data_IF_369709194836
#
_entry.id   IF_369709194836
#
_cell.length_a   1.000
_cell.length_b   1.000
_cell.length_c   1.000
_cell.angle_alpha   90.00
_cell.angle_beta   90.00
_cell.angle_gamma   90.00
#
_symmetry.space_group_name_H-M   'P 1'
#
loop_
_entity.id
_entity.type
_entity.pdbx_description
1 polymer ?
#
# COMPACT_ATOMS: atom_id res chain seq x y z
N UNK A 1 28.22 16.15 -20.53
CA UNK A 1 28.72 16.35 -19.30
C UNK A 1 29.39 14.91 -18.69
N UNK A 2 30.84 14.74 -18.54
CA UNK A 2 31.34 13.20 -18.36
C UNK A 2 31.37 14.07 -16.68
N UNK A 3 31.27 13.38 -15.53
CA UNK A 3 31.51 13.09 -14.57
C UNK A 3 33.06 12.51 -14.02
N UNK A 4 33.87 13.03 -14.10
CA UNK A 4 35.01 11.97 -13.12
C UNK A 4 35.01 12.12 -11.73
N UNK A 5 34.91 10.66 -11.36
CA UNK A 5 34.82 10.40 -9.68
C UNK A 5 36.49 10.17 -9.41
N UNK A 6 36.82 11.06 -8.33
CA UNK A 6 37.94 10.58 -7.45
C UNK A 6 37.67 9.35 -6.49
N UNK A 7 38.23 8.57 -6.83
CA UNK A 7 38.21 7.63 -5.98
C UNK A 7 39.63 8.08 -4.59
N UNK A 8 39.66 8.20 -3.33
CA UNK A 8 40.29 8.44 -2.43
C UNK A 8 41.42 7.87 -1.76
N UNK A 9 42.61 7.71 -1.43
CA UNK A 9 43.82 6.93 -1.51
C UNK A 9 43.33 5.68 -0.12
N UNK A 10 42.93 5.26 0.29
CA UNK A 10 42.71 4.34 1.67
C UNK A 10 42.54 3.14 0.94
N UNK A 11 42.40 2.46 0.04
CA UNK A 11 41.96 1.45 -0.63
C UNK A 11 43.71 0.56 -0.79
N UNK A 12 44.68 0.70 -0.19
CA UNK A 12 45.45 0.01 -0.10
C UNK A 12 46.64 -0.33 1.03
N UNK A 13 45.56 -0.85 1.99
CA UNK A 13 45.40 -1.20 3.13
C UNK A 13 45.14 -2.21 4.19
N UNK A 14 44.73 -3.27 3.26
CA UNK A 14 44.61 -4.57 4.28
C UNK A 14 45.02 -5.23 4.07
N UNK A 15 45.95 -6.11 5.04
CA UNK A 15 46.79 -7.26 4.91
C UNK A 15 45.92 -7.70 6.44
N UNK A 16 44.71 -9.30 6.08
CA UNK A 16 44.38 -9.65 6.77
C UNK A 16 43.38 -10.34 6.22
N UNK A 17 43.13 -11.45 5.80
CA UNK A 17 42.04 -12.25 5.01
C UNK A 17 41.13 -12.93 5.20
N UNK A 18 40.28 -12.03 7.20
CA UNK A 18 39.41 -12.79 7.37
C UNK A 18 38.46 -10.83 7.63
N UNK A 19 38.76 -9.75 7.83
CA UNK A 19 38.22 -8.47 7.32
C UNK A 19 37.75 -7.97 6.63
N UNK A 20 38.09 -8.51 5.66
CA UNK A 20 37.52 -7.62 3.79
C UNK A 20 36.20 -8.07 4.05
N UNK A 21 35.47 -9.19 4.34
CA UNK A 21 34.53 -10.01 3.80
C UNK A 21 33.48 -9.02 4.51
N UNK A 22 33.43 -9.04 5.50
CA UNK A 22 32.12 -7.82 6.20
C UNK A 22 32.15 -6.03 5.43
N UNK A 23 33.29 -6.09 4.56
CA UNK A 23 32.98 -4.45 4.15
C UNK A 23 32.40 -4.74 2.91
N UNK A 24 32.63 -6.04 2.26
CA UNK A 24 31.99 -6.03 0.90
C UNK A 24 30.29 -5.86 0.80
N UNK A 25 29.86 -6.39 1.68
CA UNK A 25 28.79 -6.62 2.47
C UNK A 25 27.32 -5.41 1.86
N UNK A 26 28.31 -4.51 2.04
CA UNK A 26 27.34 -2.80 2.07
C UNK A 26 27.96 -2.48 0.42
N UNK A 27 28.58 -2.81 -0.22
CA UNK A 27 29.33 -2.17 -1.22
C UNK A 27 28.15 -3.60 -2.57
N UNK A 28 27.88 -4.42 -2.41
CA UNK A 28 27.31 -5.83 -3.23
C UNK A 28 25.84 -5.26 -3.16
N UNK A 29 25.29 -4.41 -1.72
CA UNK A 29 23.82 -4.00 -1.82
C UNK A 29 23.68 -3.09 -2.48
N UNK A 30 24.50 -2.21 -2.75
CA UNK A 30 24.56 -0.75 -3.56
C UNK A 30 24.55 -1.10 -4.66
N UNK A 31 24.45 -2.31 -5.67
CA UNK A 31 24.60 -2.30 -7.21
C UNK A 31 23.58 -3.17 -7.55
N UNK A 32 22.84 -3.82 -6.61
CA UNK A 32 21.32 -4.81 -7.17
C UNK A 32 20.25 -3.13 -6.70
N UNK A 33 19.87 -2.80 -8.65
CA UNK A 33 18.39 -2.09 -8.38
C UNK A 33 17.74 -3.23 -8.35
N UNK A 34 17.37 -3.47 -7.05
CA UNK A 34 15.82 -4.15 -6.34
C UNK A 34 15.09 -3.27 -6.84
N UNK A 35 13.67 -3.73 -7.00
CA UNK A 35 12.40 -2.95 -7.02
C UNK A 35 12.11 -3.10 -5.60
N UNK A 36 11.59 -1.93 -5.51
CA UNK A 36 11.16 -0.99 -4.12
C UNK A 36 9.91 -1.72 -3.43
N UNK A 37 9.71 -1.88 -2.00
CA UNK A 37 9.03 -2.95 -1.80
C UNK A 37 7.94 -2.35 -0.37
N UNK A 38 6.50 -3.15 -0.66
CA UNK A 38 5.37 -2.60 0.61
C UNK A 38 5.50 -3.28 1.78
N UNK A 39 5.41 -2.14 2.55
CA UNK A 39 5.00 -2.47 4.45
C UNK A 39 3.18 -2.52 3.95
N UNK A 40 2.73 -3.51 4.66
CA UNK A 40 1.25 -3.42 4.58
C UNK A 40 1.63 -2.74 6.01
N UNK A 41 0.15 -1.80 6.28
CA UNK A 41 0.30 -1.55 7.91
C UNK A 41 0.33 -2.33 9.10
N UNK A 42 1.37 -2.29 9.33
CA UNK A 42 1.90 -3.21 10.80
C UNK A 42 1.07 -3.66 11.77
N UNK A 43 0.19 -4.88 11.49
CA UNK A 43 -1.11 -4.84 12.47
C UNK A 43 -0.07 -5.76 13.64
N UNK A 44 0.90 -5.90 13.73
CA UNK A 44 1.78 -6.65 14.87
C UNK A 44 2.52 -5.21 15.93
N UNK A 45 2.12 -4.01 16.18
CA UNK A 45 1.76 -2.74 17.18
C UNK A 45 2.14 -3.35 18.40
N UNK A 46 3.49 -3.60 18.95
CA UNK A 46 4.04 -3.61 19.99
C UNK A 46 4.74 -2.21 20.69
N UNK A 47 4.31 -1.81 21.88
CA UNK A 47 4.68 -0.77 22.61
C UNK A 47 6.56 -0.93 23.37
N UNK A 48 6.90 -2.85 22.88
CA UNK A 48 7.94 -3.19 23.25
C UNK A 48 8.98 -4.25 22.31
N UNK A 49 9.20 -3.11 21.30
CA UNK A 49 9.56 -3.62 20.01
C UNK A 49 10.92 -4.49 20.19
N UNK A 50 12.18 -4.42 20.97
CA UNK A 50 13.01 -4.48 21.48
C UNK A 50 12.93 -6.07 22.11
N UNK A 51 11.37 -6.56 22.48
CA UNK A 51 11.59 -8.38 22.82
C UNK A 51 11.93 -8.85 21.81
N UNK A 52 11.14 -8.35 20.63
CA UNK A 52 11.30 -9.08 19.14
C UNK A 52 12.95 -8.89 18.48
N UNK A 53 13.50 -7.88 18.61
CA UNK A 53 14.59 -7.35 17.94
C UNK A 53 15.70 -6.05 18.92
N UNK A 54 15.91 -6.75 19.99
CA UNK A 54 16.71 -6.30 20.70
C UNK A 54 17.40 -4.53 20.54
N UNK A 55 17.76 -4.17 19.04
CA UNK A 55 18.80 -2.71 18.76
C UNK A 55 17.88 -2.38 17.71
N UNK A 56 17.56 -3.26 17.06
CA UNK A 56 16.74 -3.14 15.50
C UNK A 56 17.15 -4.27 14.44
N UNK A 57 16.58 -4.47 13.12
CA UNK A 57 16.43 -5.28 12.73
C UNK A 57 15.99 -4.85 10.87
N UNK A 58 16.38 -5.60 10.41
CA UNK A 58 15.70 -4.94 8.62
C UNK A 58 15.37 -6.00 7.86
N UNK A 59 14.21 -5.84 7.06
CA UNK A 59 13.40 -7.28 6.25
C UNK A 59 13.46 -6.98 5.41
N UNK A 60 13.45 -7.99 4.37
CA UNK A 60 13.28 -7.83 2.84
C UNK A 60 11.82 -9.43 3.13
N UNK A 61 11.32 -8.68 1.83
CA UNK A 61 9.69 -9.74 1.65
C UNK A 61 9.03 -9.61 0.49
N UNK A 62 8.55 -10.66 -0.17
CA UNK A 62 7.35 -10.36 -1.48
C UNK A 62 6.37 -10.96 -1.04
N UNK A 63 5.47 -10.26 -1.43
CA UNK A 63 3.86 -10.37 -1.45
C UNK A 63 3.72 -11.00 -2.73
N UNK A 64 2.67 -11.77 -2.45
CA UNK A 64 1.75 -12.92 -3.49
C UNK A 64 0.40 -12.97 -3.01
N UNK A 65 -0.74 -12.61 -4.40
CA UNK A 65 -2.22 -13.12 -3.94
C UNK A 65 -2.43 -13.14 -5.56
N UNK A 66 -2.97 -14.57 -5.75
CA UNK A 66 -3.46 -15.33 -6.48
C UNK A 66 -4.51 -15.89 -6.65
N UNK A 67 -4.92 -16.38 -7.37
CA UNK A 67 -5.99 -17.77 -7.69
C UNK A 67 -5.50 -19.15 -7.27
N UNK A 68 -4.37 -19.19 -7.30
CA UNK A 68 -3.72 -20.50 -7.29
C UNK A 68 -2.99 -20.73 -5.57
N UNK A 69 -2.85 -19.37 -4.83
CA UNK A 69 -2.56 -19.15 -3.36
C UNK A 69 -3.77 -19.01 -2.76
N UNK A 70 -5.00 -18.44 -2.85
CA UNK A 70 -6.40 -18.65 -2.22
C UNK A 70 -6.36 -20.20 -2.03
N UNK A 71 -5.80 -20.60 -1.05
CA UNK A 71 -5.77 -22.19 -0.42
C UNK A 71 -7.34 -22.14 0.39
N UNK A 72 -7.85 -20.67 0.92
CA UNK A 72 -9.10 -20.93 1.53
C UNK A 72 -9.91 -20.38 0.53
N UNK A 73 -9.99 -20.62 -0.88
CA UNK A 73 -11.39 -19.88 -1.52
C UNK A 73 -12.03 -18.74 -1.47
N UNK A 74 -11.00 -17.95 -0.51
CA UNK A 74 -11.98 -16.56 -0.23
C UNK A 74 -12.07 -15.10 -1.15
N UNK A 75 -11.76 -15.62 -2.25
CA UNK A 75 -11.42 -14.80 -3.63
C UNK A 75 -13.02 -15.14 -3.95
N UNK A 76 -14.02 -14.41 -3.89
CA UNK A 76 -14.97 -14.75 -4.72
C UNK A 76 -15.17 -14.88 -5.96
N UNK A 77 -15.59 -16.30 -6.45
CA UNK A 77 -15.49 -16.78 -8.00
C UNK A 77 -16.69 -16.55 -8.67
N UNK A 78 -17.85 -15.64 -8.33
CA UNK A 78 -19.14 -15.48 -9.49
C UNK A 78 -18.38 -14.68 -10.30
N UNK A 79 -18.36 -15.54 -11.53
CA UNK A 79 -17.85 -15.32 -12.98
C UNK A 79 -18.97 -14.57 -13.76
N UNK A 80 -20.03 -13.67 -12.89
CA UNK A 80 -20.84 -12.06 -13.58
C UNK A 80 -19.84 -11.23 -13.27
N UNK A 81 -19.36 -11.33 -12.34
CA UNK A 81 -18.17 -9.95 -12.13
C UNK A 81 -16.55 -10.48 -12.48
N UNK A 82 -16.11 -11.47 -12.65
CA UNK A 82 -15.03 -11.71 -12.79
C UNK A 82 -14.41 -10.51 -13.33
N UNK A 83 -15.02 -9.78 -14.35
CA UNK A 83 -14.51 -8.25 -15.48
C UNK A 83 -14.14 -7.67 -14.50
N UNK A 84 -14.74 -7.16 -13.69
CA UNK A 84 -14.61 -6.46 -12.25
C UNK A 84 -13.66 -6.21 -10.87
N UNK A 85 -13.74 -8.10 -10.83
CA UNK A 85 -12.64 -7.99 -10.00
C UNK A 85 -11.07 -7.81 -10.07
N UNK A 86 -10.55 -6.96 -8.74
CA UNK A 86 -8.79 -6.68 -9.03
C UNK A 86 -8.37 -8.43 -9.09
N UNK A 87 -7.55 -8.25 -10.05
CA UNK A 87 -7.09 -9.54 -10.69
C UNK A 87 -5.45 -9.81 -9.37
N UNK A 88 -4.89 -10.81 -10.19
CA UNK A 88 -3.48 -10.80 -8.83
C UNK A 88 -2.92 -9.46 -8.53
N UNK A 89 -2.08 -10.23 -7.42
CA UNK A 89 -1.49 -9.23 -7.07
C UNK A 89 -0.34 -9.45 -6.99
N UNK A 90 1.23 -8.60 -7.01
CA UNK A 90 2.69 -9.22 -6.58
C UNK A 90 2.71 -7.64 -6.15
N UNK A 91 3.78 -7.96 -4.99
CA UNK A 91 5.15 -7.15 -4.16
C UNK A 91 5.76 -7.44 -3.61
N UNK A 92 6.74 -6.40 -3.32
CA UNK A 92 8.08 -6.80 -2.59
C UNK A 92 8.39 -5.54 -1.86
N UNK A 93 9.23 -5.62 -0.64
CA UNK A 93 9.52 -4.85 -0.02
C UNK A 93 10.56 -4.81 0.88
N UNK A 94 11.20 -3.89 1.62
CA UNK A 94 12.32 -3.59 2.46
C UNK A 94 11.90 -2.57 3.70
N UNK A 95 12.33 -3.48 4.65
CA UNK A 95 11.86 -2.43 5.82
C UNK A 95 12.87 -2.45 6.90
N UNK A 96 12.61 -1.73 7.78
CA UNK A 96 13.45 -1.51 8.69
C UNK A 96 13.41 -1.17 10.10
N UNK A 97 13.76 -1.08 11.42
CA UNK A 97 13.31 0.04 12.62
C UNK A 97 14.62 -0.56 13.39
N UNK A 98 15.24 0.59 14.32
CA UNK A 98 16.50 0.91 14.90
C UNK A 98 15.92 1.24 16.24
N UNK A 99 16.48 1.02 17.31
CA UNK A 99 16.45 1.76 18.58
C UNK A 99 17.62 2.45 18.87
N UNK A 100 16.64 4.00 18.87
CA UNK A 100 17.60 5.11 19.12
C UNK A 100 17.83 5.37 20.49
N UNK A 101 17.15 4.68 21.72
CA UNK A 101 17.43 4.95 23.18
C UNK A 101 16.45 4.16 23.76
N UNK A 102 16.25 3.94 25.20
CA UNK A 102 15.50 3.61 25.79
C UNK A 102 13.77 4.09 25.64
N UNK A 103 12.50 2.98 25.09
CA UNK A 103 11.73 2.65 24.69
C UNK A 103 11.75 4.04 23.64
N UNK A 104 12.98 4.48 22.60
CA UNK A 104 12.49 5.23 21.03
C UNK A 104 12.96 4.21 20.05
N UNK A 105 12.08 4.18 19.30
CA UNK A 105 12.36 3.68 18.18
C UNK A 105 12.09 4.73 16.81
N UNK A 106 12.58 4.78 15.62
CA UNK A 106 12.83 4.56 14.15
C UNK A 106 12.24 3.95 13.27
N UNK A 107 11.51 3.41 12.57
CA UNK A 107 11.25 2.70 11.69
C UNK A 107 11.18 3.47 10.27
N UNK A 108 11.40 2.56 9.06
CA UNK A 108 10.84 2.99 7.38
C UNK A 108 10.85 1.75 6.78
N UNK A 109 10.23 2.03 5.88
CA UNK A 109 10.26 0.83 4.51
C UNK A 109 10.28 1.49 3.54
N UNK A 110 10.04 0.76 2.09
CA UNK A 110 10.08 1.69 0.77
C UNK A 110 9.20 -0.03 0.57
N UNK A 111 8.40 -0.02 -0.55
CA UNK A 111 7.77 -0.77 -1.45
C UNK A 111 7.56 -0.63 -2.90
N UNK A 112 6.95 -1.43 -3.86
CA UNK A 112 6.66 -1.27 -4.77
C UNK A 112 5.46 -2.51 -4.99
N UNK A 113 4.47 -2.30 -5.54
CA UNK A 113 3.29 -2.99 -6.08
C UNK A 113 2.63 -3.48 -7.35
N UNK A 114 2.00 -4.26 -7.96
CA UNK A 114 1.22 -4.34 -9.01
C UNK A 114 0.29 -5.02 -8.93
N UNK A 115 -0.76 -4.33 -9.30
CA UNK A 115 -1.89 -5.22 -9.26
C UNK A 115 -2.69 -5.34 -10.72
N UNK A 116 -2.91 -6.71 -10.86
CA UNK A 116 -3.02 -7.22 -12.52
C UNK A 116 -4.63 -7.48 -12.24
N UNK A 117 -5.61 -6.79 -13.44
CA UNK A 117 -6.89 -7.61 -13.81
C UNK A 117 -6.95 -8.32 -14.99
N UNK A 118 -7.73 -8.49 -15.47
CA UNK A 118 -7.68 -9.49 -16.72
C UNK A 118 -6.88 -8.31 -17.85
N UNK A 119 -7.14 -7.14 -17.95
CA UNK A 119 -6.89 -6.18 -19.06
C UNK A 119 -6.43 -5.62 -18.44
N UNK A 120 -5.90 -4.67 -17.37
CA UNK A 120 -5.32 -4.10 -17.22
C UNK A 120 -3.99 -4.13 -15.61
N UNK A 121 -2.48 -3.55 -15.98
CA UNK A 121 -1.93 -4.09 -15.12
C UNK A 121 -1.25 -2.53 -14.72
N UNK A 122 -1.26 -2.43 -13.45
CA UNK A 122 -1.29 -0.92 -12.47
C UNK A 122 0.10 -1.36 -11.31
N UNK A 123 1.52 -0.43 -11.89
CA UNK A 123 2.27 -0.57 -10.65
C UNK A 123 1.78 0.67 -9.84
N UNK A 124 2.44 0.73 -8.04
CA UNK A 124 2.57 1.42 -7.35
C UNK A 124 3.84 1.03 -6.62
N UNK A 125 5.12 2.40 -6.44
CA UNK A 125 5.53 2.70 -5.45
C UNK A 125 5.43 3.71 -4.30
N UNK A 126 5.99 3.43 -2.89
CA UNK A 126 5.70 4.08 -1.85
C UNK A 126 6.86 3.78 -0.84
N UNK A 127 6.49 4.26 0.38
CA UNK A 127 7.47 4.53 1.45
C UNK A 127 6.68 4.78 2.53
N UNK A 128 7.30 4.69 3.64
CA UNK A 128 6.30 4.52 4.94
C UNK A 128 7.89 5.08 5.87
N UNK A 129 7.57 5.94 7.27
CA UNK A 129 8.10 6.37 7.83
C UNK A 129 7.77 6.29 8.98
N UNK A 130 7.87 5.91 10.77
CA UNK A 130 7.01 5.92 11.97
C UNK A 130 8.52 6.16 12.89
N UNK A 131 7.60 6.89 13.90
CA UNK A 131 8.18 7.24 15.33
C UNK A 131 7.78 6.75 16.43
N UNK A 132 8.37 5.84 17.66
CA UNK A 132 7.37 5.17 18.61
C UNK A 132 7.96 5.47 19.58
N UNK A 133 7.63 6.02 20.45
CA UNK A 133 7.96 6.50 22.30
C UNK A 133 7.45 5.74 23.23
N UNK A 134 7.75 4.72 23.80
CA UNK A 134 7.16 4.01 25.38
C UNK A 134 7.43 5.13 26.29
N UNK A 135 6.14 5.92 26.70
CA UNK A 135 6.33 6.75 28.20
C UNK A 135 6.05 5.66 29.43
N UNK A 136 5.48 4.87 29.55
CA UNK A 136 5.49 4.36 30.21
C UNK A 136 5.94 2.42 30.35
N UNK A 137 6.68 2.50 31.10
CA UNK A 137 7.14 1.09 31.21
C UNK A 137 6.58 -0.09 31.74
N UNK A 138 6.72 -1.55 31.48
CA UNK A 138 5.86 -2.56 32.02
C UNK A 138 6.62 -2.86 33.55
N UNK A 139 5.45 -3.10 34.80
CA UNK A 139 5.78 -2.92 35.54
C UNK A 139 4.57 -3.79 36.44
N UNK A 140 4.89 -5.61 36.50
CA UNK A 140 3.50 -6.24 36.87
C UNK A 140 2.81 -6.67 35.90
N UNK A 141 1.38 -6.25 36.40
CA UNK A 141 0.41 -6.37 35.61
C UNK A 141 0.04 -4.84 34.94
N UNK A 142 0.99 -4.21 34.91
CA UNK A 142 1.16 -3.00 34.14
C UNK A 142 1.46 -2.75 33.28
N UNK A 143 0.47 -2.63 31.69
CA UNK A 143 1.09 -2.49 30.56
C UNK A 143 2.46 -1.90 30.11
N UNK A 144 3.37 -1.77 29.04
CA UNK A 144 4.27 -0.79 28.82
C UNK A 144 2.96 0.02 27.65
N UNK A 145 3.32 1.42 27.96
CA UNK A 145 2.55 2.14 26.93
C UNK A 145 3.08 3.17 25.87
N UNK A 146 3.16 3.33 24.54
CA UNK A 146 3.91 3.75 23.71
C UNK A 146 2.65 4.49 23.04
N UNK A 147 3.73 5.61 22.55
CA UNK A 147 2.75 6.22 21.33
C UNK A 147 3.50 6.34 19.99
N UNK A 148 3.11 6.22 18.85
CA UNK A 148 4.33 6.08 17.31
C UNK A 148 2.83 7.48 17.05
N UNK A 149 3.78 7.73 15.82
CA UNK A 149 3.33 8.64 14.73
C UNK A 149 3.57 8.07 13.26
N UNK A 150 3.29 8.22 12.56
CA UNK A 150 3.43 6.90 11.60
C UNK A 150 3.01 8.09 10.19
N UNK A 151 3.83 8.42 9.06
CA UNK A 151 3.11 8.41 7.41
C UNK A 151 3.48 7.45 6.47
N UNK A 152 3.07 7.50 5.75
CA UNK A 152 3.28 6.51 4.48
C UNK A 152 2.32 7.48 3.16
N UNK A 153 3.13 6.54 1.81
CA UNK A 153 2.10 7.30 1.06
C UNK A 153 2.48 6.11 -0.58
N UNK A 154 1.54 5.94 -1.14
CA UNK A 154 1.89 5.22 -2.32
C UNK A 154 1.76 6.50 -3.61
N UNK A 155 2.31 5.79 -4.96
CA UNK A 155 2.47 6.78 -5.90
C UNK A 155 2.65 6.16 -7.01
N UNK A 156 2.11 6.56 -8.17
CA UNK A 156 2.25 5.99 -9.41
C UNK A 156 2.44 6.88 -10.84
N UNK A 157 3.48 7.13 -11.86
CA UNK A 157 3.55 7.84 -12.86
C UNK A 157 2.43 8.31 -13.89
N UNK A 158 1.99 6.92 -14.03
CA UNK A 158 0.18 7.03 -14.42
C UNK A 158 -0.28 5.72 -14.40
N UNK A 159 -1.97 5.18 -14.48
CA UNK A 159 -2.52 4.63 -14.06
C UNK A 159 -3.40 4.49 -15.37
N UNK A 160 -3.64 3.66 -16.05
CA UNK A 160 -4.14 3.50 -17.60
C UNK A 160 -5.33 2.17 -17.10
N UNK A 161 -6.47 2.34 -17.46
CA UNK A 161 -7.01 1.21 -17.89
C UNK A 161 -7.88 1.49 -19.40
N UNK A 162 -7.76 -0.02 -19.80
CA UNK A 162 -8.52 -0.01 -21.18
C UNK A 162 -10.04 -0.65 -20.99
N UNK A 163 -10.46 -1.13 -20.12
CA UNK A 163 -11.76 -1.48 -19.58
C UNK A 163 -12.76 -0.29 -19.85
N UNK A 164 -13.57 0.04 -20.44
CA UNK A 164 -14.74 1.13 -21.11
C UNK A 164 -15.61 1.47 -19.61
N UNK A 165 -15.40 2.68 -19.34
CA UNK A 165 -16.60 3.20 -18.49
C UNK A 165 -17.62 4.11 -19.04
N UNK A 166 -18.77 3.30 -18.42
CA UNK A 166 -20.22 3.98 -18.97
C UNK A 166 -20.60 5.23 -17.97
N UNK A 167 -20.82 6.42 -18.55
CA UNK A 167 -21.46 7.92 -17.65
C UNK A 167 -22.43 8.38 -18.56
N UNK A 168 -22.99 8.89 -18.02
CA UNK A 168 -24.06 9.19 -18.26
C UNK A 168 -24.00 10.11 -19.54
N UNK A 169 -24.59 9.74 -20.83
CA UNK A 169 -24.35 10.02 -22.02
C UNK A 169 -22.60 9.74 -22.95
N UNK A 170 -22.32 9.14 -22.50
CA UNK A 170 -20.56 9.04 -23.35
C UNK A 170 -20.23 7.34 -22.98
N UNK A 171 -19.57 6.69 -23.38
CA UNK A 171 -18.23 5.87 -22.69
C UNK A 171 -17.62 5.59 -23.18
N UNK A 172 -16.41 5.69 -22.20
CA UNK A 172 -14.90 6.34 -21.80
C UNK A 172 -14.23 4.70 -22.47
N UNK A 173 -13.81 4.95 -23.51
CA UNK A 173 -12.85 3.44 -23.78
C UNK A 173 -11.39 3.38 -23.32
N UNK A 174 -11.12 4.43 -22.91
CA UNK A 174 -9.57 4.02 -22.11
C UNK A 174 -9.91 5.42 -21.23
N UNK A 175 -9.28 5.04 -20.12
CA UNK A 175 -9.34 6.07 -18.97
C UNK A 175 -7.80 6.37 -18.49
N UNK A 176 -6.55 6.82 -18.58
CA UNK A 176 -5.57 7.39 -17.88
C UNK A 176 -5.71 8.43 -16.74
N UNK A 177 -4.83 8.14 -15.81
CA UNK A 177 -4.55 9.22 -14.78
C UNK A 177 -3.08 9.42 -14.80
N UNK A 178 -2.78 10.47 -14.60
CA UNK A 178 -1.39 10.88 -14.55
C UNK A 178 -1.09 11.15 -12.86
N UNK A 179 0.24 10.47 -12.38
CA UNK A 179 0.74 11.03 -10.90
C UNK A 179 -0.11 10.61 -9.92
N UNK A 180 -1.23 9.64 -9.62
CA UNK A 180 -1.90 9.58 -9.12
C UNK A 180 -1.04 9.48 -7.65
N UNK A 181 -1.71 9.70 -6.39
CA UNK A 181 -0.81 9.64 -5.39
C UNK A 181 -1.93 9.16 -4.19
N UNK A 182 -1.45 9.01 -3.05
CA UNK A 182 -2.20 9.11 -1.92
C UNK A 182 -1.10 9.39 -0.53
N UNK A 183 -1.84 10.25 0.13
CA UNK A 183 -0.94 10.43 1.33
C UNK A 183 -0.75 10.42 2.96
N UNK A 184 -0.83 9.38 3.95
CA UNK A 184 -1.44 9.32 5.01
C UNK A 184 -0.53 9.95 6.22
N UNK A 185 -0.90 10.26 6.95
CA UNK A 185 -0.86 10.34 8.76
C UNK A 185 -1.57 9.68 9.72
N UNK A 186 -0.86 9.48 10.41
CA UNK A 186 -1.47 8.58 12.01
C UNK A 186 -0.99 8.52 13.16
N UNK A 187 -1.82 8.58 13.99
CA UNK A 187 -1.10 8.99 15.78
C UNK A 187 -1.47 7.33 16.52
N UNK A 188 -1.12 6.53 16.79
CA UNK A 188 -1.81 5.39 17.56
C UNK A 188 -1.65 5.53 19.10
N UNK A 189 -1.86 4.61 19.71
CA UNK A 189 -1.93 4.86 21.03
C UNK A 189 -1.80 2.97 21.31
N UNK A 190 -0.19 2.43 22.05
CA UNK A 190 -0.42 1.14 22.25
C UNK A 190 -0.04 0.85 23.44
N UNK A 191 -0.48 -0.21 23.59
CA UNK A 191 -0.53 -0.91 25.46
C UNK A 191 0.12 -2.09 25.02
N UNK A 192 1.19 -2.96 26.05
CA UNK A 192 2.00 -4.16 25.97
C UNK A 192 2.02 -4.92 27.23
N UNK A 193 1.21 -6.21 27.26
CA UNK A 193 1.30 -6.55 28.55
C UNK A 193 1.76 -8.05 28.32
N UNK A 194 2.95 -8.45 29.00
CA UNK A 194 3.89 -9.36 29.08
C UNK A 194 3.05 -10.73 29.83
N UNK A 195 2.53 -11.51 29.20
CA UNK A 195 2.10 -12.64 29.77
C UNK A 195 2.89 -13.78 30.16
N UNK A 196 3.94 -13.78 29.66
CA UNK A 196 4.92 -14.69 29.96
C UNK A 196 6.18 -14.28 29.78
N UNK A 197 7.76 -14.72 30.09
CA UNK A 197 8.96 -14.22 29.14
C UNK A 197 8.84 -14.83 28.01
N UNK A 198 7.86 -15.59 27.50
CA UNK A 198 7.87 -15.89 25.64
C UNK A 198 7.23 -15.25 25.11
N UNK A 199 5.55 -14.70 26.16
CA UNK A 199 4.66 -14.43 25.18
C UNK A 199 4.30 -12.79 25.70
N UNK A 200 3.78 -12.48 24.64
CA UNK A 200 3.19 -10.62 25.06
C UNK A 200 1.42 -10.55 24.03
N UNK A 201 0.94 -9.61 24.68
CA UNK A 201 -0.50 -9.30 23.62
C UNK A 201 -0.01 -7.58 23.48
N UNK A 202 -0.64 -7.18 22.90
CA UNK A 202 -0.61 -5.76 22.48
C UNK A 202 -1.91 -5.41 22.02
N UNK A 203 -2.46 -4.25 22.43
CA UNK A 203 -3.41 -3.92 21.58
C UNK A 203 -3.14 -2.11 21.35
N UNK A 204 -3.75 -1.62 20.43
CA UNK A 204 -3.74 -0.42 19.99
C UNK A 204 -4.71 0.07 19.20
N UNK A 205 -4.80 1.75 19.29
CA UNK A 205 -5.87 2.36 18.82
C UNK A 205 -5.01 3.59 18.48
N UNK A 206 -5.91 3.88 16.50
CA UNK A 206 -4.95 4.93 16.29
C UNK A 206 -5.98 5.62 15.56
N UNK A 207 -6.02 7.06 15.24
CA UNK A 207 -6.63 8.03 14.05
C UNK A 207 -5.47 8.44 13.35
N UNK A 208 -5.74 9.16 12.18
CA UNK A 208 -4.96 9.49 11.11
C UNK A 208 -5.86 10.21 9.90
N UNK A 209 -5.44 10.86 9.20
CA UNK A 209 -6.01 11.04 7.55
C UNK A 209 -5.37 10.38 6.38
N UNK A 210 -6.31 10.43 5.27
CA UNK A 210 -5.68 10.19 4.38
C UNK A 210 -6.33 11.07 3.33
N UNK A 211 -5.11 11.56 1.98
CA UNK A 211 -5.63 12.15 1.31
C UNK A 211 -4.74 11.76 -0.04
N UNK A 212 -5.97 11.75 -1.05
CA UNK A 212 -5.68 11.23 -2.23
C UNK A 212 -5.46 11.95 -3.13
N UNK A 213 -4.32 12.36 -4.34
CA UNK A 213 -4.20 13.47 -5.61
C UNK A 213 -4.19 12.46 -6.66
N UNK A 214 -4.16 13.33 -7.32
CA UNK A 214 -3.61 13.47 -8.76
C UNK A 214 -3.16 14.11 -9.90
N UNK A 215 -2.43 14.12 -10.80
CA UNK A 215 -2.07 15.08 -11.71
C UNK A 215 -2.93 15.66 -12.83
N UNK A 216 -3.25 14.75 -13.55
CA UNK A 216 -4.66 14.77 -14.49
C UNK A 216 -4.76 13.47 -14.96
N UNK A 217 -6.36 13.91 -15.86
CA UNK A 217 -6.70 12.62 -16.00
C UNK A 217 -7.27 13.17 -17.54
N UNK A 218 -7.11 11.97 -18.52
CA UNK A 218 -7.20 12.30 -19.81
C UNK A 218 -8.17 10.42 -19.93
N UNK A 219 -9.12 10.41 -21.09
CA UNK A 219 -9.72 9.11 -21.22
C UNK A 219 -9.85 9.92 -23.13
N UNK A 220 -10.64 8.09 -23.77
CA UNK A 220 -10.91 8.28 -25.24
C UNK A 220 -12.17 7.82 -25.23
N UNK A 221 -13.34 8.73 -26.29
CA UNK A 221 -14.32 8.35 -26.52
C UNK A 221 -14.57 8.40 -28.15
N UNK A 222 -15.86 7.49 -28.13
CA UNK A 222 -16.40 7.80 -29.66
C UNK A 222 -17.36 8.54 -29.81
N UNK A 223 -17.66 9.46 -30.76
CA UNK A 223 -18.83 10.35 -30.82
C UNK A 223 -18.78 10.24 -32.43
N UNK A 224 -20.54 9.90 -32.60
CA UNK A 224 -20.81 9.66 -34.16
C UNK A 224 -19.88 9.11 -34.95
N UNK A 225 -18.91 8.20 -34.63
CA UNK A 225 -17.79 7.53 -35.23
C UNK A 225 -16.70 7.96 -35.71
N UNK A 226 -16.43 9.38 -34.79
CA UNK A 226 -15.30 9.60 -34.95
C UNK A 226 -14.76 9.31 -33.18
N UNK A 227 -13.31 9.23 -32.98
CA UNK A 227 -12.70 9.18 -31.83
C UNK A 227 -11.99 10.34 -31.42
N UNK A 228 -12.29 10.51 -30.41
CA UNK A 228 -11.71 11.90 -29.32
C UNK A 228 -10.68 10.90 -28.20
N UNK A 229 -9.99 12.70 -28.13
CA UNK A 229 -9.18 12.16 -26.68
C UNK A 229 -9.75 13.42 -25.80
N UNK A 230 -10.61 13.52 -24.79
CA UNK A 230 -10.88 13.68 -23.69
C UNK A 230 -9.50 14.29 -22.86
N UNK A 231 -9.49 15.78 -22.26
CA UNK A 231 -8.75 16.02 -21.51
C UNK A 231 -9.40 16.90 -20.15
N UNK A 232 -9.49 16.28 -18.63
CA UNK A 232 -10.39 16.91 -18.10
C UNK A 232 -9.63 17.77 -17.27
N UNK A 233 -10.35 18.49 -16.76
CA UNK A 233 -9.34 20.13 -15.67
C UNK A 233 -10.51 20.31 -14.94
N UNK A 234 -10.42 19.77 -13.10
CA UNK A 234 -11.43 20.21 -12.66
C UNK A 234 -13.18 19.53 -13.45
N UNK A 235 -13.77 20.49 -13.31
CA UNK A 235 -15.35 20.25 -13.85
C UNK A 235 -15.36 20.39 -15.25
N UNK A 236 -14.58 20.93 -16.19
CA UNK A 236 -14.54 20.93 -17.47
C UNK A 236 -13.68 20.03 -18.48
N UNK A 237 -14.21 19.98 -19.41
CA UNK A 237 -13.78 18.34 -20.24
C UNK A 237 -13.39 18.97 -21.90
N UNK A 238 -12.10 19.05 -22.28
CA UNK A 238 -11.57 19.33 -23.44
C UNK A 238 -11.71 17.97 -24.72
N UNK A 239 -12.41 17.85 -25.63
CA UNK A 239 -12.60 16.88 -26.39
C UNK A 239 -11.75 17.44 -27.88
N UNK A 240 -10.62 16.45 -28.42
CA UNK A 240 -9.97 17.00 -28.96
C UNK A 240 -9.74 15.63 -30.42
N UNK A 241 -10.17 16.39 -31.61
CA UNK A 241 -9.94 14.95 -32.46
C UNK A 241 -8.67 13.82 -32.87
N UNK A 242 -9.03 13.22 -32.49
CA UNK A 242 -8.01 11.92 -32.90
C UNK A 242 -7.22 11.98 -34.37
N UNK A 243 -8.16 11.60 -35.10
CA UNK A 243 -7.69 11.51 -36.72
C UNK A 243 -8.88 12.09 -37.33
N UNK A 244 -8.41 12.37 -38.79
CA UNK A 244 -9.11 12.49 -39.55
C UNK A 244 -10.36 11.96 -39.24
N UNK A 245 -11.57 12.50 -39.58
CA UNK A 245 -13.08 11.36 -39.45
C UNK A 245 -13.93 12.10 -40.36
N UNK A 246 -14.54 11.17 -41.76
CA UNK A 246 -15.22 11.97 -42.23
C UNK A 246 -17.27 11.70 -42.01
N UNK A 247 -17.93 12.15 -41.81
CA UNK A 247 -19.23 12.47 -41.09
C UNK A 247 -20.08 13.24 -41.93
N UNK A 248 -21.21 12.96 -42.43
CA UNK A 248 -22.45 13.45 -42.84
C UNK A 248 -22.49 14.47 -42.21
N UNK A 249 -22.21 15.89 -42.39
CA UNK A 249 -22.86 16.94 -41.45
C UNK A 249 -22.00 17.88 -40.69
N UNK A 250 -20.68 17.27 -41.09
CA UNK A 250 -19.34 18.08 -40.97
C UNK A 250 -18.35 17.31 -39.32
N UNK A 251 -17.39 17.50 -39.06
CA UNK A 251 -16.56 17.22 -37.84
C UNK A 251 -16.36 18.26 -36.60
N UNK A 252 -16.53 18.36 -35.60
CA UNK A 252 -16.20 18.87 -34.88
C UNK A 252 -14.63 18.45 -34.37
N UNK A 253 -13.70 19.37 -34.48
CA UNK A 253 -12.54 19.30 -34.36
C UNK A 253 -11.81 19.38 -32.52
N UNK A 254 -12.49 20.16 -32.01
CA UNK A 254 -12.65 20.03 -30.80
C UNK A 254 -13.96 21.14 -30.30
N UNK A 255 -14.54 20.43 -29.09
CA UNK A 255 -15.27 20.71 -28.22
C UNK A 255 -14.83 21.05 -26.53
N UNK A 256 -15.93 21.61 -26.16
CA UNK A 256 -15.49 22.19 -24.63
C UNK A 256 -16.76 22.07 -24.04
N UNK A 257 -16.96 21.15 -23.28
CA UNK A 257 -17.87 21.12 -22.29
C UNK A 257 -17.75 20.64 -20.50
N UNK A 258 -18.90 21.03 -19.97
CA UNK A 258 -18.76 20.77 -18.74
C UNK A 258 -18.77 18.97 -17.96
N UNK A 259 -17.53 18.62 -17.36
CA UNK A 259 -17.93 17.21 -16.90
C UNK A 259 -19.54 17.24 -16.02
N UNK A 260 -19.55 18.19 -15.43
CA UNK A 260 -20.96 17.56 -14.91
C UNK A 260 -22.36 17.56 -15.87
N UNK A 261 -22.45 17.92 -17.11
CA UNK A 261 -23.64 17.64 -18.10
C UNK A 261 -23.23 15.90 -18.43
N UNK A 262 -22.55 15.42 -18.10
CA UNK A 262 -22.26 14.53 -17.62
C UNK A 262 -22.32 13.31 -16.27
N UNK A 263 -22.77 14.57 -15.23
CA UNK A 263 -23.30 13.59 -13.78
C UNK A 263 -21.32 13.29 -13.62
N UNK A 264 -20.64 13.96 -13.91
CA UNK A 264 -19.93 13.38 -13.47
C UNK A 264 -18.59 14.79 -12.94
N UNK A 265 -18.68 14.84 -11.60
CA UNK A 265 -17.69 15.70 -10.84
C UNK A 265 -16.07 14.95 -10.80
N UNK A 266 -15.52 15.00 -11.84
CA UNK A 266 -14.08 13.89 -12.01
C UNK A 266 -13.62 14.41 -11.02
N UNK A 267 -13.34 15.78 -10.49
CA UNK A 267 -12.12 15.83 -9.11
C UNK A 267 -12.89 15.72 -7.82
N UNK A 268 -13.88 15.75 -7.45
CA UNK A 268 -14.27 14.79 -6.46
C UNK A 268 -14.33 13.61 -6.63
N UNK A 269 -14.39 12.92 -7.35
CA UNK A 269 -14.45 11.51 -7.82
C UNK A 269 -13.41 10.27 -7.53
N UNK A 270 -12.45 11.19 -7.93
CA UNK A 270 -10.99 10.58 -7.89
C UNK A 270 -10.54 10.86 -6.56
N UNK A 271 -9.98 12.19 -6.96
CA UNK A 271 -9.21 13.01 -5.45
C UNK A 271 -9.94 12.80 -4.52
N UNK A 272 -9.94 12.79 -3.11
CA UNK A 272 -10.44 12.81 -2.08
C UNK A 272 -9.61 12.85 -0.54
N UNK A 273 -10.86 13.72 0.53
CA UNK A 273 -9.72 13.90 1.73
C UNK A 273 -10.79 12.58 2.67
N UNK A 274 -10.28 12.14 3.35
CA UNK A 274 -10.38 11.20 4.53
C UNK A 274 -9.75 11.70 5.93
N UNK A 275 -11.25 10.81 6.90
CA UNK A 275 -10.22 10.72 8.54
C UNK A 275 -10.64 9.31 8.59
N UNK A 276 -9.83 8.73 9.31
CA UNK A 276 -9.49 7.02 9.69
C UNK A 276 -9.41 6.86 11.32
N UNK A 277 -10.16 5.80 11.75
CA UNK A 277 -9.56 5.42 12.79
C UNK A 277 -10.00 3.41 12.96
N UNK A 278 -8.56 3.05 13.47
CA UNK A 278 -7.90 1.89 13.62
C UNK A 278 -7.90 1.13 14.98
N UNK A 279 -8.41 0.38 15.46
CA UNK A 279 -8.10 -0.50 16.42
C UNK A 279 -7.87 -1.75 16.10
N UNK A 280 -6.67 -2.64 17.04
CA UNK A 280 -6.04 -3.72 16.92
C UNK A 280 -5.53 -4.18 18.51
N UNK A 281 -5.13 -6.24 17.98
CA UNK A 281 -5.04 -6.72 18.57
C UNK A 281 -3.98 -7.30 18.20
N UNK A 282 -2.67 -7.93 18.67
CA UNK A 282 -1.93 -9.11 18.39
C UNK A 282 -0.89 -9.55 19.51
N UNK A 283 -1.14 -10.44 19.09
CA UNK A 283 -0.49 -11.63 20.32
C UNK A 283 1.20 -12.10 19.96
N UNK A 284 2.20 -12.44 20.30
CA UNK A 284 3.36 -12.66 20.25
C UNK A 284 3.96 -13.98 21.15
N UNK A 285 4.55 -15.18 20.37
CA UNK A 285 5.04 -16.08 21.37
C UNK A 285 6.16 -16.66 20.77
N UNK A 286 7.21 -16.98 21.26
CA UNK A 286 8.72 -17.28 21.17
C UNK A 286 8.58 -18.95 21.86
N UNK A 287 9.25 -19.64 20.80
CA UNK A 287 8.87 -21.03 21.29
C UNK A 287 10.47 -21.67 20.79
N UNK A 288 11.71 -21.44 21.52
CA UNK A 288 13.22 -22.20 20.67
C UNK A 288 13.73 -21.03 19.70
N UNK A 289 13.62 -21.56 18.53
CA UNK A 289 14.31 -20.83 17.14
C UNK A 289 12.55 -20.45 16.26
N UNK A 290 11.87 -20.42 17.03
CA UNK A 290 10.53 -20.39 16.32
C UNK A 290 9.64 -18.63 17.08
N UNK A 291 9.11 -17.86 16.65
CA UNK A 291 8.31 -16.76 16.39
C UNK A 291 7.34 -17.04 16.32
N UNK A 292 5.91 -16.70 16.35
CA UNK A 292 4.81 -16.51 16.33
C UNK A 292 3.83 -15.84 16.66
N UNK A 293 3.38 -14.76 15.73
CA UNK A 293 2.27 -13.70 15.81
C UNK A 293 1.15 -13.83 15.28
N UNK A 294 0.43 -12.83 16.13
CA UNK A 294 -1.23 -13.31 15.48
C UNK A 294 -1.92 -11.90 15.67
N UNK A 295 -2.62 -11.26 14.72
CA UNK A 295 -3.40 -10.27 14.77
C UNK A 295 -4.22 -10.06 14.31
N UNK A 296 -5.39 -8.68 14.58
CA UNK A 296 -6.56 -8.47 14.03
C UNK A 296 -6.30 -6.91 14.05
N UNK A 297 -6.96 -6.37 13.19
CA UNK A 297 -7.25 -4.69 13.05
C UNK A 297 -8.63 -4.62 12.43
N UNK A 298 -9.12 -3.86 12.64
CA UNK A 298 -10.10 -2.93 12.32
C UNK A 298 -10.30 -1.49 11.86
N UNK A 299 -10.58 -1.25 10.68
CA UNK A 299 -10.06 0.06 9.99
C UNK A 299 -11.28 0.67 9.88
N UNK A 300 -11.25 1.84 10.05
CA UNK A 300 -12.59 2.37 10.09
C UNK A 300 -12.43 4.13 9.27
N UNK A 301 -12.98 4.14 7.95
CA UNK A 301 -12.59 5.70 7.15
C UNK A 301 -14.09 6.28 6.70
N UNK A 302 -13.91 7.04 6.92
CA UNK A 302 -14.88 8.10 6.19
C UNK A 302 -14.09 9.22 5.15
N UNK A 303 -14.63 9.40 4.29
CA UNK A 303 -14.06 10.17 3.15
C UNK A 303 -15.18 11.06 2.74
N UNK A 304 -14.52 12.22 2.25
CA UNK A 304 -15.43 13.35 1.94
C UNK A 304 -15.58 13.16 0.15
N UNK A 305 -16.39 13.98 -0.22
CA UNK A 305 -17.08 13.33 -1.18
C UNK A 305 -17.18 12.10 -2.30
N UNK A 306 -16.40 11.20 -2.07
CA UNK A 306 -16.77 10.15 -2.68
C UNK A 306 -17.78 9.00 -1.95
N UNK A 307 -17.89 9.02 -0.71
CA UNK A 307 -18.44 8.05 -0.35
C UNK A 307 -20.35 8.63 -0.44
N UNK A 308 -20.47 10.03 -0.67
CA UNK A 308 -22.16 10.58 -0.69
C UNK A 308 -21.86 9.88 -1.99
N UNK A 309 -21.09 10.85 -3.20
CA UNK A 309 -21.35 10.25 -4.50
C UNK A 309 -21.77 8.81 -4.80
N UNK A 310 -21.21 7.93 -4.25
CA UNK A 310 -21.69 6.54 -4.36
C UNK A 310 -22.60 6.41 -3.83
N UNK A 311 -23.42 7.00 -2.69
CA UNK A 311 -24.77 7.03 -2.14
C UNK A 311 -25.34 7.16 -2.93
N UNK A 312 -25.40 8.22 -3.54
CA UNK A 312 -26.05 9.14 -4.47
C UNK A 312 -26.28 8.24 -5.65
N UNK A 313 -25.58 7.50 -5.83
CA UNK A 313 -25.44 6.25 -7.44
C UNK A 313 -26.54 4.99 -6.94
N UNK A 314 -26.63 4.59 -5.55
CA UNK A 314 -27.28 3.41 -5.22
C UNK A 314 -25.55 2.48 -5.27
N UNK A 315 -24.61 2.86 -4.92
CA UNK A 315 -23.48 2.08 -5.38
C UNK A 315 -22.93 1.79 -4.03
N UNK A 316 -22.25 0.42 -3.61
CA UNK A 316 -21.73 0.23 -2.43
C UNK A 316 -20.71 1.14 -2.15
N UNK A 317 -20.53 1.82 -0.68
CA UNK A 317 -19.27 2.37 -0.58
C UNK A 317 -18.75 1.25 0.71
N UNK A 318 -17.40 1.27 0.55
CA UNK A 318 -16.56 0.21 1.33
C UNK A 318 -15.75 1.35 2.49
N UNK A 319 -16.56 1.07 3.61
CA UNK A 319 -15.72 2.30 4.80
C UNK A 319 -15.13 1.47 5.95
N UNK A 320 -15.05 0.74 5.95
CA UNK A 320 -14.84 -0.79 7.18
C UNK A 320 -13.83 -1.71 6.41
N UNK A 321 -12.55 -1.85 6.71
CA UNK A 321 -11.80 -2.96 6.55
C UNK A 321 -10.74 -4.16 7.82
N UNK A 322 -11.26 -5.28 7.48
CA UNK A 322 -11.03 -6.02 8.48
C UNK A 322 -9.71 -7.08 8.25
N UNK A 323 -8.45 -6.61 8.62
CA UNK A 323 -7.56 -7.67 8.57
C UNK A 323 -7.17 -8.66 9.94
N UNK A 324 -7.14 -9.39 9.20
CA UNK A 324 -6.65 -11.11 10.23
C UNK A 324 -4.94 -11.21 9.68
N UNK A 325 -4.60 -11.26 10.48
CA UNK A 325 -2.69 -11.79 10.15
C UNK A 325 -2.45 -12.90 10.76
N UNK A 326 -1.46 -13.58 10.17
CA UNK A 326 -0.60 -14.60 11.36
C UNK A 326 0.63 -14.40 10.37
N UNK A 327 1.82 -14.87 10.98
CA UNK A 327 3.22 -14.76 10.74
C UNK A 327 3.74 -15.92 11.91
N UNK A 328 4.87 -16.53 11.07
CA UNK A 328 5.92 -17.70 11.86
C UNK A 328 7.15 -17.44 11.37
N UNK A 329 7.85 -17.18 12.29
CA UNK A 329 9.62 -16.59 11.77
C UNK A 329 10.44 -17.80 13.01
N UNK A 330 11.12 -18.31 11.65
CA UNK A 330 12.35 -19.05 11.93
C UNK A 330 13.34 -18.49 12.03
N UNK A 331 14.33 -18.71 12.96
CA UNK A 331 15.69 -18.34 13.43
C UNK A 331 16.83 -19.31 13.05
N UNK A 332 17.77 -19.21 11.68
CA UNK A 332 18.48 -19.92 11.17
C UNK A 332 19.48 -19.68 11.51
N UNK A 333 20.06 -18.46 11.75
CA UNK A 333 21.44 -17.76 12.49
C UNK A 333 20.61 -17.01 13.66
N UNK A 334 21.57 -16.38 14.28
CA UNK A 334 21.32 -15.78 15.68
C UNK A 334 20.82 -13.94 15.57
N UNK A 335 21.56 -14.25 14.05
CA UNK A 335 21.29 -12.65 13.27
C UNK A 335 20.18 -12.75 12.00
N UNK A 336 19.75 -14.11 11.60
CA UNK A 336 19.31 -14.11 10.79
C UNK A 336 17.76 -15.00 10.76
N UNK A 337 16.62 -14.64 10.11
CA UNK A 337 15.56 -15.31 10.05
C UNK A 337 14.36 -15.30 8.88
N UNK A 338 14.05 -16.66 8.74
CA UNK A 338 13.39 -16.60 7.38
C UNK A 338 11.60 -16.62 8.33
N UNK A 339 10.79 -16.20 7.45
CA UNK A 339 9.50 -15.61 7.66
C UNK A 339 8.55 -15.74 6.25
N UNK A 340 6.95 -16.61 7.42
CA UNK A 340 6.11 -16.54 6.65
C UNK A 340 4.71 -15.94 7.34
N UNK A 341 3.61 -14.94 6.11
CA UNK A 341 2.69 -14.24 6.76
C UNK A 341 1.88 -14.50 5.77
N UNK A 342 0.74 -14.95 6.37
CA UNK A 342 -0.56 -15.00 5.58
C UNK A 342 -1.11 -13.52 6.34
N UNK A 343 -2.22 -13.23 5.62
CA UNK A 343 -3.14 -11.60 5.44
C UNK A 343 -4.38 -11.97 5.26
N UNK A 344 -5.53 -12.00 5.79
CA UNK A 344 -6.97 -12.11 5.45
C UNK A 344 -7.45 -10.89 5.59
N UNK A 345 -7.56 -10.06 4.67
CA UNK A 345 -8.33 -9.37 4.60
C UNK A 345 -9.94 -8.93 3.97
N UNK A 346 -10.83 -8.13 4.55
CA UNK A 346 -11.98 -8.29 3.95
C UNK A 346 -12.68 -7.30 2.62
N UNK A 347 -11.98 -6.31 2.44
CA UNK A 347 -11.68 -5.45 1.51
C UNK A 347 -10.77 -4.97 0.84
N UNK A 348 -10.63 -5.46 -0.47
CA UNK A 348 -9.50 -5.62 -1.34
C UNK A 348 -8.26 -4.17 -0.70
N UNK A 349 -6.99 -4.15 -0.12
CA UNK A 349 -5.98 -3.41 -0.13
C UNK A 349 -6.63 -2.04 0.03
N UNK A 350 -7.98 -1.97 1.05
CA UNK A 350 -8.37 -0.47 1.06
C UNK A 350 -7.67 0.54 1.98
N UNK A 351 -6.98 0.26 2.78
CA UNK A 351 -5.93 0.39 3.68
C UNK A 351 -4.48 0.84 3.39
N UNK A 352 -4.06 -0.68 2.55
CA UNK A 352 -2.92 -0.38 2.31
C UNK A 352 -2.11 0.47 0.95
N UNK A 353 -3.28 0.50 -0.46
CA UNK A 353 -3.27 1.03 -1.46
C UNK A 353 -4.85 1.72 -1.51
N UNK A 354 -5.11 2.98 -1.13
CA UNK A 354 -6.22 3.75 -1.25
C UNK A 354 -6.07 4.71 -2.37
N UNK A 355 -5.10 4.89 -2.75
CA UNK A 355 -4.72 5.66 -4.38
C UNK A 355 -5.85 4.58 -5.28
N UNK A 356 -5.99 3.22 -4.95
CA UNK A 356 -7.21 2.59 -6.37
C UNK A 356 -8.29 2.69 -5.79
N UNK A 357 -8.71 3.26 -4.71
CA UNK A 357 -10.23 3.33 -4.50
C UNK A 357 -10.65 4.88 -4.62
N UNK A 358 -11.63 4.95 -5.94
CA UNK A 358 -12.41 6.11 -6.11
C UNK A 358 -13.75 5.36 -6.57
N UNK A 359 -14.43 6.64 -6.91
CA UNK A 359 -16.46 5.99 -7.18
C UNK A 359 -16.24 5.37 -8.41
N UNK A 360 -15.65 5.03 -9.60
CA UNK A 360 -15.62 4.21 -10.52
C UNK A 360 -14.82 2.61 -10.02
N UNK A 361 -13.95 2.48 -9.35
CA UNK A 361 -13.36 1.07 -8.83
C UNK A 361 -13.96 0.97 -7.78
N UNK A 362 -14.69 1.66 -6.86
CA UNK A 362 -15.17 1.32 -5.16
C UNK A 362 -16.30 0.02 -5.80
N UNK A 363 -16.87 -0.31 -6.54
CA UNK A 363 -17.19 -1.67 -6.58
C UNK A 363 -16.02 -2.66 -6.54
N UNK A 364 -15.05 -3.04 -7.22
CA UNK A 364 -14.10 -3.78 -6.91
C UNK A 364 -13.45 -4.03 -5.65
N UNK A 365 -14.18 -2.99 -4.83
CA UNK A 365 -13.02 -3.88 -2.90
C UNK A 365 -14.19 -4.36 -2.57
N UNK A 366 -15.55 -4.82 -2.34
CA UNK A 366 -16.32 -6.14 -2.41
C UNK A 366 -16.08 -7.07 -1.84
N UNK A 367 -14.58 -7.34 -1.99
CA UNK A 367 -14.53 -9.12 -2.37
C UNK A 367 -13.42 -9.32 -0.50
N UNK A 368 -13.10 -10.31 -0.17
CA UNK A 368 -12.48 -10.47 0.52
C UNK A 368 -10.98 -11.16 -0.31
N UNK A 369 -9.80 -11.04 0.52
CA UNK A 369 -8.33 -11.15 -0.25
C UNK A 369 -7.69 -11.84 0.71
N UNK A 370 -6.53 -12.90 0.22
CA UNK A 370 -5.68 -13.56 1.09
C UNK A 370 -4.64 -13.01 0.57
N UNK A 371 -3.23 -12.70 1.23
CA UNK A 371 -2.17 -12.34 0.97
C UNK A 371 -1.13 -13.18 1.55
N UNK A 372 -0.13 -13.71 1.01
CA UNK A 372 1.00 -14.77 1.33
C UNK A 372 2.13 -13.53 1.10
N UNK A 373 3.22 -13.45 2.04
CA UNK A 373 4.36 -12.96 2.16
C UNK A 373 5.57 -14.22 2.33
N UNK A 374 6.76 -14.45 1.83
CA UNK A 374 7.79 -14.73 2.15
C UNK A 374 8.86 -13.69 2.00
N UNK A 375 9.97 -13.96 3.41
CA UNK A 375 11.16 -12.99 3.54
C UNK A 375 12.18 -13.32 5.00
N UNK A 376 12.62 -12.95 4.49
CA UNK A 376 14.10 -12.74 5.76
C UNK A 376 14.44 -11.66 6.07
N UNK A 377 14.55 -11.63 7.38
CA UNK A 377 15.12 -10.80 8.37
C UNK A 377 16.31 -10.82 9.39
N UNK A 378 16.74 -9.74 8.93
CA UNK A 378 18.23 -9.67 9.96
C UNK A 378 17.84 -8.71 10.91
N UNK A 379 18.26 -9.09 12.28
CA UNK A 379 17.96 -8.42 13.38
C UNK A 379 19.37 -8.31 13.90
N UNK A 380 19.96 -6.95 14.79
CA UNK A 380 21.05 -6.44 15.22
C UNK A 380 20.85 -5.94 16.57
#
# INVERSE_FOLDING_TARGET
MQFHFFLPDWAKRCGGQVGCIWRLVPLLLASVCLPSVAVSLDVFLTATPERIAPRGYFELGSDHMNASLDVLNVRDSDPLTAGTRAGDYHGAYISGAVRLGDGKWLSGGLWQRTLSSTTDSFSYAGWQFSGLYRFLEPAGSRPAVAARLSTWSNYADATESTTAVIVPGARLNTVKITNPADRQIQADLIGTWDLTPDSSVSASMGMGRSQLSYGAMSATTTRNGCDYQLTFNGNSMLGTLMHPCEVAGGVIQQFYDSSGLYGVDIASEIAWLGSFVQTGINGVWQRGAWTYQAGYLLYVVQREAVDQILANRDKPSYTRNQNITLQATYRLQPHVSLFARGQLTSNMLLNDIPVTYNSSTAERFGSKYTLFTLGLRADF
#
